data_IF_616919643287
#
_entry.id   IF_616919643287
#
_cell.length_a   1.000
_cell.length_b   1.000
_cell.length_c   1.000
_cell.angle_alpha   90.00
_cell.angle_beta   90.00
_cell.angle_gamma   90.00
#
_symmetry.space_group_name_H-M   'P 1'
#
loop_
_entity.id
_entity.type
_entity.pdbx_description
1 polymer ?
#
# COMPACT_ATOMS: atom_id res chain seq x y z
N UNK A 1 -67.94 9.05 -13.19
CA UNK A 1 -66.70 8.81 -13.98
C UNK A 1 -65.50 9.44 -12.74
N UNK A 2 -64.39 8.32 -12.48
CA UNK A 2 -63.67 8.18 -11.26
C UNK A 2 -62.23 8.38 -11.82
N UNK A 3 -61.80 9.42 -11.65
CA UNK A 3 -60.48 9.70 -12.22
C UNK A 3 -59.19 9.00 -10.91
N UNK A 4 -58.57 7.96 -11.86
CA UNK A 4 -57.29 7.84 -11.18
C UNK A 4 -56.06 8.94 -11.43
N UNK A 5 -55.77 9.29 -11.06
CA UNK A 5 -54.36 10.21 -10.76
C UNK A 5 -52.91 9.15 -10.75
N UNK A 6 -52.39 8.42 -11.54
CA UNK A 6 -51.27 7.82 -11.72
C UNK A 6 -50.08 8.51 -11.55
N UNK A 7 -49.31 8.85 -10.28
CA UNK A 7 -48.11 9.64 -9.91
C UNK A 7 -47.06 8.85 -10.66
N UNK A 8 -46.04 9.30 -11.29
CA UNK A 8 -44.87 8.71 -12.35
C UNK A 8 -43.83 9.04 -11.31
N UNK A 9 -43.50 8.82 -10.35
CA UNK A 9 -42.30 8.44 -10.04
C UNK A 9 -40.99 8.05 -10.48
N UNK A 10 -40.57 9.20 -11.00
CA UNK A 10 -39.18 9.12 -11.74
C UNK A 10 -37.93 8.88 -10.88
N UNK A 11 -37.36 7.83 -10.73
CA UNK A 11 -36.43 7.52 -10.08
C UNK A 11 -34.85 8.16 -11.19
N UNK A 12 -34.46 9.36 -10.46
CA UNK A 12 -33.30 10.17 -10.81
C UNK A 12 -32.13 9.17 -10.57
N UNK A 13 -31.85 8.15 -11.93
CA UNK A 13 -30.59 7.36 -11.75
C UNK A 13 -29.02 7.99 -12.23
N UNK A 14 -29.02 8.67 -10.88
CA UNK A 14 -27.64 9.57 -11.16
C UNK A 14 -26.41 8.12 -10.77
N UNK A 15 -25.29 7.79 -11.28
CA UNK A 15 -24.49 7.08 -11.54
C UNK A 15 -23.69 7.41 -9.88
N UNK A 16 -24.21 6.09 -9.42
CA UNK A 16 -23.65 5.86 -7.63
C UNK A 16 -22.44 5.23 -8.27
N UNK A 17 -21.11 5.47 -8.55
CA UNK A 17 -19.86 5.68 -8.15
C UNK A 17 -20.08 4.17 -6.60
N UNK A 18 -19.74 3.34 -6.77
CA UNK A 18 -19.53 2.59 -6.09
C UNK A 18 -18.41 2.79 -5.69
N UNK A 19 -18.02 3.09 -3.99
CA UNK A 19 -16.83 3.11 -3.66
C UNK A 19 -15.96 1.95 -3.87
N UNK A 20 -14.40 2.53 -3.91
CA UNK A 20 -13.67 1.03 -4.39
C UNK A 20 -13.06 0.50 -3.34
N UNK A 21 -13.38 -0.63 -3.20
CA UNK A 21 -12.97 -1.84 -1.94
C UNK A 21 -11.44 -2.42 -2.30
N UNK A 22 -10.68 -2.40 -1.91
CA UNK A 22 -9.24 -2.42 -2.00
C UNK A 22 -8.97 -3.85 -1.45
N UNK A 23 -8.94 -5.24 -1.94
CA UNK A 23 -8.66 -6.21 -1.83
C UNK A 23 -6.85 -6.99 -2.65
N UNK A 24 -6.80 -7.97 -2.13
CA UNK A 24 -5.75 -8.37 -2.29
C UNK A 24 -5.46 -8.97 -3.83
N UNK A 25 -6.93 -8.83 -4.24
CA UNK A 25 -6.84 -9.26 -6.12
C UNK A 25 -6.44 -8.03 -6.85
N UNK A 26 -6.71 -6.50 -6.58
CA UNK A 26 -6.50 -5.50 -7.50
C UNK A 26 -5.52 -4.46 -6.50
N UNK A 27 -4.95 -4.45 -5.46
CA UNK A 27 -4.62 -3.59 -4.30
C UNK A 27 -3.29 -4.26 -4.23
N UNK A 28 -3.32 -5.43 -4.26
CA UNK A 28 -1.10 -6.17 -4.05
C UNK A 28 -0.34 -6.49 -5.08
N UNK A 29 0.73 -5.79 -5.43
CA UNK A 29 1.75 -6.11 -6.18
C UNK A 29 1.92 -7.49 -6.24
N UNK A 30 2.08 -8.30 -7.53
CA UNK A 30 2.47 -9.79 -7.97
C UNK A 30 3.98 -9.62 -8.43
N UNK A 31 4.43 -11.21 -8.23
CA UNK A 31 6.12 -11.04 -8.76
C UNK A 31 6.18 -11.17 -10.00
N UNK A 32 6.84 -10.20 -10.99
CA UNK A 32 7.10 -9.73 -12.24
C UNK A 32 6.47 -8.75 -12.45
N UNK A 33 6.03 -7.71 -11.74
CA UNK A 33 5.10 -5.96 -12.28
C UNK A 33 6.75 -5.26 -11.68
N UNK A 34 6.54 -4.14 -12.60
CA UNK A 34 7.32 -2.96 -12.41
C UNK A 34 6.79 -1.72 -12.41
N UNK A 35 6.97 -0.94 -11.16
CA UNK A 35 6.21 0.02 -11.18
C UNK A 35 7.03 1.60 -11.40
N UNK A 36 7.26 2.20 -12.40
CA UNK A 36 8.00 3.48 -12.66
C UNK A 36 7.82 4.64 -11.71
N UNK A 37 8.63 5.08 -11.16
CA UNK A 37 7.84 6.17 -9.80
C UNK A 37 8.69 7.50 -10.45
N UNK A 38 7.77 8.41 -10.45
CA UNK A 38 8.80 9.55 -10.57
C UNK A 38 8.83 10.88 -9.93
N UNK A 39 9.60 11.47 -8.85
CA UNK A 39 9.82 11.66 -7.93
C UNK A 39 9.95 12.84 -8.07
N UNK A 40 9.21 14.01 -7.26
CA UNK A 40 9.34 15.60 -7.50
C UNK A 40 10.12 15.56 -6.58
N UNK A 41 10.92 17.16 -6.90
CA UNK A 41 11.67 17.99 -6.24
C UNK A 41 10.81 18.47 -4.87
N UNK A 42 9.74 18.82 -4.69
CA UNK A 42 9.48 19.27 -3.42
C UNK A 42 8.06 18.74 -3.54
N UNK A 43 7.66 19.26 -2.39
CA UNK A 43 6.31 18.76 -1.54
C UNK A 43 5.14 19.14 -2.52
N UNK A 44 4.19 18.34 -2.98
CA UNK A 44 2.83 18.52 -3.18
C UNK A 44 1.87 17.58 -2.69
N UNK A 45 0.78 18.57 -2.31
CA UNK A 45 -0.23 18.36 -1.31
C UNK A 45 -1.07 17.16 -2.50
N UNK A 46 -1.60 16.10 -1.61
CA UNK A 46 -1.70 14.78 -1.95
C UNK A 46 -2.99 14.78 -2.02
N UNK A 47 -4.07 15.65 -1.85
CA UNK A 47 -5.21 16.14 -1.83
C UNK A 47 -6.14 16.52 -0.47
N UNK A 48 -7.65 16.67 -0.99
CA UNK A 48 -8.32 16.53 0.24
C UNK A 48 -9.08 14.77 0.92
N UNK A 49 -9.44 15.06 1.97
CA UNK A 49 -10.45 13.35 2.57
C UNK A 49 -11.51 13.77 1.57
N UNK A 50 -12.30 12.14 1.42
CA UNK A 50 -13.90 12.79 1.22
C UNK A 50 -13.79 11.72 0.00
N UNK A 51 -15.77 11.46 0.07
CA UNK A 51 -15.76 10.73 -1.41
C UNK A 51 -15.74 11.57 -2.95
N UNK A 52 -15.61 10.84 -4.18
CA UNK A 52 -15.06 11.53 -4.88
C UNK A 52 -14.58 12.69 -5.23
N UNK A 53 -13.22 12.70 -4.52
CA UNK A 53 -12.43 13.40 -4.36
C UNK A 53 -11.92 13.67 -6.55
N UNK A 54 -11.02 14.99 -6.58
CA UNK A 54 -10.21 14.55 -7.87
C UNK A 54 -9.03 14.96 -7.51
N UNK A 55 -8.14 14.07 -7.66
CA UNK A 55 -6.60 14.43 -7.47
C UNK A 55 -5.67 14.34 -8.24
N UNK A 56 -5.35 15.65 -8.40
CA UNK A 56 -4.27 16.18 -9.57
C UNK A 56 -3.00 16.05 -10.02
N UNK A 57 -2.07 15.46 -10.56
CA UNK A 57 -0.84 15.20 -10.25
C UNK A 57 -0.03 15.85 -11.46
N UNK A 58 -0.93 16.49 -12.54
CA UNK A 58 -0.27 17.14 -13.69
C UNK A 58 0.65 18.03 -13.76
N UNK A 59 1.43 18.74 -13.10
CA UNK A 59 2.28 19.50 -12.92
C UNK A 59 3.17 19.20 -12.05
N UNK A 60 3.15 17.57 -11.32
CA UNK A 60 4.54 16.99 -10.78
C UNK A 60 6.22 17.26 -11.73
N UNK A 61 7.12 18.02 -11.15
CA UNK A 61 8.05 18.32 -11.82
C UNK A 61 8.71 17.10 -11.41
N UNK A 62 9.72 16.27 -12.78
CA UNK A 62 9.83 14.84 -12.18
C UNK A 62 11.54 15.52 -12.12
N UNK A 63 11.78 15.27 -10.72
CA UNK A 63 13.40 15.24 -10.58
C UNK A 63 14.29 13.83 -10.54
N UNK A 64 13.37 12.59 -10.94
CA UNK A 64 14.15 11.38 -11.25
C UNK A 64 12.80 10.47 -11.67
N UNK A 65 13.34 9.01 -12.05
CA UNK A 65 12.90 8.08 -12.85
C UNK A 65 13.61 6.83 -11.47
N UNK A 66 12.26 6.55 -10.93
CA UNK A 66 13.15 5.01 -10.73
C UNK A 66 11.54 4.20 -10.54
N UNK A 67 12.47 3.02 -11.32
CA UNK A 67 11.76 1.68 -11.17
C UNK A 67 11.76 0.43 -9.71
N UNK A 68 10.88 0.45 -9.75
CA UNK A 68 10.49 -0.26 -8.41
C UNK A 68 9.64 -1.72 -9.04
N UNK A 69 10.88 -2.97 -9.18
CA UNK A 69 10.29 -4.39 -9.19
C UNK A 69 9.98 -5.17 -8.30
N UNK A 70 9.19 -5.55 -8.04
CA UNK A 70 8.35 -6.51 -7.21
C UNK A 70 8.47 -8.06 -8.06
N UNK A 71 9.37 -9.01 -6.97
CA UNK A 71 9.84 -9.90 -7.55
C UNK A 71 9.84 -11.21 -6.52
N UNK A 72 9.58 -12.01 -7.03
CA UNK A 72 9.44 -13.45 -6.11
C UNK A 72 10.73 -13.57 -5.37
N UNK A 73 10.57 -13.94 -3.96
CA UNK A 73 11.66 -13.92 -2.81
C UNK A 73 12.88 -15.18 -3.59
N UNK A 74 12.80 -15.81 -4.33
CA UNK A 74 13.65 -17.00 -5.01
C UNK A 74 15.07 -16.93 -5.80
N UNK A 75 14.78 -15.24 -6.33
CA UNK A 75 15.52 -14.25 -6.81
C UNK A 75 16.45 -13.56 -6.07
N UNK A 76 16.86 -13.63 -4.45
CA UNK A 76 18.10 -13.48 -3.46
C UNK A 76 17.87 -14.62 -2.74
N UNK A 77 19.42 -15.07 -2.14
CA UNK A 77 19.42 -15.76 -1.00
C UNK A 77 19.23 -15.24 0.02
N UNK A 78 19.05 -13.67 0.21
CA UNK A 78 18.13 -13.08 1.53
C UNK A 78 17.23 -13.63 2.13
N UNK A 79 16.34 -13.96 1.10
CA UNK A 79 14.67 -14.51 1.35
C UNK A 79 14.95 -15.65 2.06
N UNK A 80 15.68 -16.34 2.00
CA UNK A 80 15.57 -17.79 3.25
C UNK A 80 16.34 -17.16 4.73
N UNK A 81 16.14 -15.63 4.73
CA UNK A 81 16.14 -14.97 6.10
C UNK A 81 14.38 -14.80 6.75
N UNK A 82 13.84 -14.51 5.27
CA UNK A 82 12.73 -14.14 5.42
C UNK A 82 11.53 -14.87 4.81
N UNK A 83 11.11 -16.15 5.12
CA UNK A 83 10.86 -17.51 4.49
C UNK A 83 8.87 -17.38 4.20
N UNK A 84 8.26 -16.18 4.85
CA UNK A 84 6.62 -16.00 5.24
C UNK A 84 6.63 -14.82 4.04
N UNK A 85 7.62 -13.62 3.33
CA UNK A 85 7.63 -13.71 2.30
C UNK A 85 7.25 -13.82 1.13
N UNK A 86 6.12 -13.24 0.50
CA UNK A 86 5.91 -14.06 -1.12
C UNK A 86 5.98 -13.20 -2.36
N UNK A 87 6.36 -12.18 -1.94
CA UNK A 87 6.99 -10.92 -2.80
C UNK A 87 8.24 -9.78 -1.83
N UNK A 88 8.93 -9.76 -2.75
CA UNK A 88 9.83 -8.34 -2.91
C UNK A 88 9.64 -7.46 -3.45
N UNK A 89 10.27 -6.19 -3.12
CA UNK A 89 9.79 -5.05 -3.60
C UNK A 89 11.61 -4.59 -3.70
N UNK A 90 12.14 -3.64 -4.73
CA UNK A 90 13.21 -3.27 -4.86
C UNK A 90 13.90 -2.69 -6.18
N UNK A 91 14.18 -1.69 -6.24
CA UNK A 91 14.90 -0.81 -7.34
C UNK A 91 16.63 -1.00 -8.02
N UNK A 92 16.78 -2.12 -7.29
CA UNK A 92 18.31 -2.78 -8.02
C UNK A 92 19.31 -2.18 -6.81
N UNK A 93 18.48 -1.24 -6.27
CA UNK A 93 19.82 -1.06 -4.96
C UNK A 93 19.62 -1.65 -3.98
N UNK A 94 20.25 -1.19 -2.54
CA UNK A 94 21.23 -1.78 -1.09
C UNK A 94 19.73 -2.34 -0.70
N UNK A 95 19.00 -1.86 -0.91
CA UNK A 95 17.18 -1.68 -0.07
C UNK A 95 16.00 -2.74 -0.60
N UNK A 96 15.42 -3.69 0.04
CA UNK A 96 14.68 -4.65 -0.43
C UNK A 96 13.66 -4.57 0.77
N UNK A 97 12.38 -4.89 0.47
CA UNK A 97 11.36 -4.77 1.63
C UNK A 97 10.54 -5.75 1.15
N UNK A 98 10.50 -6.85 1.89
CA UNK A 98 9.56 -8.36 2.02
C UNK A 98 8.40 -8.08 2.47
N UNK A 99 6.85 -8.48 1.58
CA UNK A 99 5.82 -8.39 1.88
C UNK A 99 5.28 -10.07 2.02
N UNK A 100 4.33 -10.59 2.46
CA UNK A 100 2.91 -11.00 2.05
C UNK A 100 1.88 -10.56 2.81
N UNK A 101 0.50 -11.30 1.91
CA UNK A 101 -0.39 -11.23 2.53
C UNK A 101 -1.03 -12.61 3.69
N UNK A 102 -0.97 -11.44 5.05
CA UNK A 102 -2.00 -12.56 5.82
C UNK A 102 -3.44 -12.28 6.42
N UNK A 103 -3.40 -12.26 7.41
CA UNK A 103 -5.26 -12.43 7.92
C UNK A 103 -6.05 -11.09 8.35
N UNK A 104 -5.08 -10.01 7.95
CA UNK A 104 -5.07 -8.55 8.24
C UNK A 104 -5.20 -7.87 6.97
N UNK A 105 -4.24 -8.55 6.52
CA UNK A 105 -3.75 -7.62 5.25
C UNK A 105 -2.59 -7.73 4.53
N UNK A 106 -2.02 -6.66 4.01
CA UNK A 106 -0.48 -6.73 3.01
C UNK A 106 0.02 -6.33 4.56
N UNK A 107 1.04 -7.21 4.97
CA UNK A 107 2.00 -7.34 5.99
C UNK A 107 3.54 -7.23 5.24
N UNK A 108 4.31 -6.00 6.12
CA UNK A 108 5.80 -6.20 6.29
C UNK A 108 6.09 -6.96 6.79
N UNK A 109 6.92 -8.09 5.83
CA UNK A 109 7.42 -9.21 6.80
C UNK A 109 8.95 -8.99 6.87
N UNK A 110 9.68 -8.27 6.26
CA UNK A 110 10.75 -8.25 6.81
C UNK A 110 11.56 -6.72 5.78
N UNK A 111 12.90 -6.82 5.78
CA UNK A 111 14.03 -5.92 5.28
C UNK A 111 15.32 -6.19 5.04
N UNK A 112 15.59 -6.01 3.90
CA UNK A 112 17.16 -5.50 4.03
C UNK A 112 17.69 -4.49 3.99
N UNK A 113 18.70 -4.10 4.63
CA UNK A 113 18.49 -2.48 4.75
C UNK A 113 20.17 -1.90 5.27
N UNK A 114 20.76 -1.53 3.98
CA UNK A 114 22.12 -0.71 4.32
C UNK A 114 22.37 -0.39 5.88
N UNK A 115 21.38 0.12 6.26
CA UNK A 115 21.81 0.78 7.80
C UNK A 115 21.72 -0.08 9.09
N UNK A 116 20.61 -1.14 8.49
CA UNK A 116 20.91 -2.13 9.71
C UNK A 116 21.91 -3.54 9.23
N UNK A 117 22.92 -3.15 8.60
CA UNK A 117 23.57 -4.08 8.00
C UNK A 117 23.52 -5.08 7.81
N UNK A 118 22.09 -5.58 6.87
CA UNK A 118 21.98 -6.67 6.98
C UNK A 118 20.45 -6.96 6.66
N UNK A 119 19.70 -8.20 6.20
CA UNK A 119 18.50 -8.65 6.08
C UNK A 119 18.08 -9.11 7.54
N UNK A 120 16.45 -8.77 7.85
CA UNK A 120 15.96 -9.27 9.10
C UNK A 120 14.71 -9.57 9.01
N UNK A 121 14.07 -10.37 9.57
CA UNK A 121 12.19 -10.49 9.64
C UNK A 121 12.28 -9.94 10.68
N UNK A 122 11.11 -9.43 10.51
CA UNK A 122 9.63 -8.39 11.79
C UNK A 122 9.54 -9.80 12.52
N UNK A 123 9.57 -9.83 13.65
CA UNK A 123 9.20 -10.95 14.48
C UNK A 123 7.84 -10.50 14.94
N UNK A 124 7.12 -9.52 14.57
CA UNK A 124 5.61 -9.01 14.70
C UNK A 124 5.33 -8.52 13.53
N UNK A 125 4.99 -8.87 12.12
CA UNK A 125 5.25 -8.16 11.06
C UNK A 125 4.04 -6.78 11.04
N UNK A 126 4.46 -6.12 10.54
CA UNK A 126 3.37 -4.79 10.39
C UNK A 126 2.09 -4.85 9.30
N UNK A 127 0.98 -4.65 9.35
CA UNK A 127 0.11 -4.05 8.76
C UNK A 127 0.27 -3.12 7.56
N UNK A 128 0.85 -3.15 6.74
CA UNK A 128 1.05 -1.72 5.86
C UNK A 128 -0.30 -1.34 4.89
N UNK A 129 -1.08 -2.56 4.48
CA UNK A 129 -2.64 -1.97 3.97
C UNK A 129 -3.19 -2.87 4.69
N UNK A 130 -4.64 -2.46 5.54
CA UNK A 130 -5.46 -3.41 5.74
C UNK A 130 -6.35 -4.11 4.47
N UNK A 131 -7.03 -5.69 4.25
CA UNK A 131 -7.18 -5.66 3.09
C UNK A 131 -8.48 -6.87 3.96
N UNK A 132 -9.90 -6.68 3.53
CA UNK A 132 -10.30 -5.91 2.60
C UNK A 132 -10.28 -4.56 3.35
N UNK A 133 -9.98 -3.12 2.66
CA UNK A 133 -10.10 -2.32 3.00
C UNK A 133 -11.19 -0.88 2.22
N UNK A 134 -12.09 -0.72 2.72
CA UNK A 134 -13.54 0.01 2.82
C UNK A 134 -12.72 1.56 3.19
N UNK A 135 -13.75 2.59 2.31
CA UNK A 135 -13.74 4.19 2.79
C UNK A 135 -14.04 4.24 4.41
N UNK A 136 -13.35 5.12 4.91
CA UNK A 136 -13.81 4.72 6.03
C UNK A 136 -12.79 3.99 7.32
N UNK A 137 -12.65 3.10 6.57
CA UNK A 137 -12.07 2.13 7.46
C UNK A 137 -10.42 2.26 8.35
N UNK A 138 -10.63 2.24 9.55
CA UNK A 138 -8.87 2.55 10.14
C UNK A 138 -8.53 1.42 10.63
N UNK A 139 -7.14 1.73 10.95
CA UNK A 139 -6.45 0.29 11.54
C UNK A 139 -5.24 0.70 12.16
N UNK A 140 -5.24 0.13 13.45
CA UNK A 140 -3.92 0.20 13.90
C UNK A 140 -3.13 -1.34 14.80
N UNK A 141 -1.79 -1.07 14.17
CA UNK A 141 -1.16 -2.13 14.42
C UNK A 141 0.31 -1.65 14.94
N UNK A 142 0.58 -3.37 15.94
CA UNK A 142 1.77 -2.79 16.79
C UNK A 142 2.37 -3.79 15.74
N UNK A 143 3.93 -3.38 15.40
CA UNK A 143 5.22 -4.31 15.09
C UNK A 143 6.51 -4.30 15.89
N UNK A 144 7.34 -5.29 16.01
CA UNK A 144 8.21 -5.67 16.25
C UNK A 144 9.65 -6.24 15.54
N UNK A 145 10.39 -6.04 15.84
CA UNK A 145 11.95 -7.04 15.00
C UNK A 145 12.87 -7.14 15.99
N UNK A 146 13.86 -8.23 16.10
CA UNK A 146 15.05 -7.99 16.74
C UNK A 146 15.81 -8.74 15.63
N UNK A 147 16.92 -7.93 15.58
CA UNK A 147 18.32 -7.97 15.18
C UNK A 147 19.41 -7.75 15.43
N UNK A 148 20.77 -7.61 14.32
CA UNK A 148 22.11 -7.62 15.41
C UNK A 148 22.66 -6.29 14.33
N UNK A 149 22.75 -5.55 14.36
CA UNK A 149 23.74 -4.34 13.63
C UNK A 149 25.54 -4.08 13.93
N UNK A 150 26.42 -4.69 13.39
CA UNK A 150 27.72 -4.61 14.26
C UNK A 150 27.95 -5.43 15.11
N UNK A 151 27.27 -6.24 15.34
CA UNK A 151 27.80 -7.17 16.67
C UNK A 151 27.25 -6.52 17.64
N UNK A 152 25.93 -6.14 17.83
CA UNK A 152 25.29 -5.20 18.95
C UNK A 152 23.65 -5.92 18.31
N UNK A 153 23.35 -6.29 19.51
CA UNK A 153 21.40 -6.72 19.49
C UNK A 153 20.80 -5.54 19.40
N UNK A 154 19.52 -5.23 18.65
CA UNK A 154 18.91 -3.94 18.12
C UNK A 154 17.52 -4.78 18.51
N UNK A 155 16.46 -3.98 19.08
CA UNK A 155 14.96 -4.38 19.03
C UNK A 155 14.24 -3.03 18.46
N UNK A 156 13.49 -3.34 17.69
CA UNK A 156 12.64 -2.34 16.62
C UNK A 156 11.18 -2.67 17.10
N UNK A 157 10.58 -1.55 18.36
CA UNK A 157 9.06 -1.34 17.81
C UNK A 157 8.36 -0.31 17.56
N UNK A 158 7.09 -0.75 16.88
CA UNK A 158 6.15 0.75 16.37
C UNK A 158 5.39 0.47 16.77
N UNK A 159 3.97 1.21 16.27
CA UNK A 159 2.85 1.50 15.87
C UNK A 159 2.64 2.18 14.86
N UNK A 160 2.10 1.59 13.47
CA UNK A 160 1.18 2.02 12.58
C UNK A 160 -0.47 2.34 12.70
N UNK A 161 -0.63 3.21 12.20
CA UNK A 161 -2.33 3.17 12.67
C UNK A 161 -2.40 3.97 10.63
N UNK A 162 -3.66 3.42 10.42
CA UNK A 162 -4.23 3.89 8.91
C UNK A 162 -5.57 4.26 8.69
N UNK A 163 -5.74 5.37 7.65
CA UNK A 163 -7.32 5.46 7.52
C UNK A 163 -7.85 5.69 6.11
N UNK A 164 -8.97 4.90 5.93
CA UNK A 164 -8.89 5.35 4.63
C UNK A 164 -9.81 6.28 4.36
N UNK A 165 -9.65 8.01 4.19
CA UNK A 165 -10.06 8.80 4.38
C UNK A 165 -10.47 9.94 3.24
N UNK A 166 -9.87 9.32 1.65
CA UNK A 166 -10.75 9.28 0.45
C UNK A 166 -10.76 8.40 -0.46
N UNK A 167 -11.22 8.64 -1.29
CA UNK A 167 -11.57 7.57 -2.73
C UNK A 167 -12.23 9.20 -3.65
N UNK A 168 -11.64 8.73 -5.22
CA UNK A 168 -11.50 9.73 -6.22
C UNK A 168 -11.12 9.61 -7.45
N UNK A 169 -11.00 10.01 -8.60
CA UNK A 169 -10.66 9.88 -9.84
C UNK A 169 -8.58 10.54 -9.83
N UNK A 170 -7.82 9.66 -10.46
CA UNK A 170 -6.67 10.16 -9.97
C UNK A 170 -6.29 11.13 -11.71
N UNK A 171 -5.95 12.84 -11.99
CA UNK A 171 -6.06 13.09 -13.31
C UNK A 171 -4.32 13.18 -13.09
N UNK A 172 -3.65 12.89 -14.35
CA UNK A 172 -2.21 13.04 -14.59
C UNK A 172 -1.76 13.66 -15.44
#
# INVERSE_FOLDING_TARGET
MRTLLLSLSLPLGGALLAQPTLTAANSVAAPGQDFPVSTGTSYVYEGGTGAGQTYGFWMLPASGNRTYSYLAPGVTPTSSMIPSATVLTTDGGSDTLFYGIGSTGLELRGERSALAGGAYAYTDPLVELKLPCDYLDTWTDQMAASYVVSGFPVTRTGTISGVADGWGTLEL
#
